data_IF_444120171029
#
_entry.id   IF_444120171029
#
_cell.length_a   1.000
_cell.length_b   1.000
_cell.length_c   1.000
_cell.angle_alpha   90.00
_cell.angle_beta   90.00
_cell.angle_gamma   90.00
#
_symmetry.space_group_name_H-M   'P 1'
#
loop_
_entity.id
_entity.type
_entity.pdbx_description
1 polymer ?
#
# COMPACT_ATOMS: atom_id res chain seq x y z
N UNK A 1 29.13 2.03 -10.59
CA UNK A 1 28.68 1.45 -12.04
C UNK A 1 27.08 1.06 -11.31
N UNK A 2 26.14 2.35 -11.60
CA UNK A 2 24.76 1.82 -11.84
C UNK A 2 24.24 0.66 -12.57
N UNK A 3 23.32 -0.69 -11.60
CA UNK A 3 23.32 -1.34 -11.79
C UNK A 3 21.84 -1.36 -12.55
N UNK A 4 21.84 -1.30 -14.40
CA UNK A 4 20.50 -1.37 -14.78
C UNK A 4 19.72 -1.99 -14.37
N UNK A 5 18.95 -1.00 -14.59
CA UNK A 5 17.59 -1.62 -14.05
C UNK A 5 16.73 -2.37 -14.54
N UNK A 6 17.40 -4.01 -14.60
CA UNK A 6 16.88 -5.02 -16.04
C UNK A 6 15.34 -4.93 -16.14
N UNK A 7 14.98 -4.27 -16.86
CA UNK A 7 13.45 -4.01 -17.10
C UNK A 7 12.38 -5.25 -18.12
N UNK A 8 13.50 -5.98 -18.30
CA UNK A 8 13.09 -7.63 -18.46
C UNK A 8 12.50 -8.91 -17.44
N UNK A 9 13.43 -8.22 -16.17
CA UNK A 9 12.81 -9.57 -15.01
C UNK A 9 11.83 -8.56 -14.21
N UNK A 10 11.43 -7.12 -14.08
CA UNK A 10 10.17 -6.64 -14.45
C UNK A 10 9.42 -6.60 -14.95
N UNK A 11 9.23 -6.99 -16.30
CA UNK A 11 8.63 -7.43 -17.19
C UNK A 11 7.98 -8.79 -16.94
N UNK A 12 9.03 -9.87 -16.82
CA UNK A 12 8.64 -11.04 -16.73
C UNK A 12 8.08 -11.11 -15.12
N UNK A 13 8.64 -10.23 -14.25
CA UNK A 13 7.32 -10.64 -13.32
C UNK A 13 6.33 -10.23 -12.90
N UNK A 14 5.72 -8.96 -13.69
CA UNK A 14 4.75 -8.92 -14.04
C UNK A 14 3.80 -9.68 -14.80
N UNK A 15 4.61 -10.55 -16.23
CA UNK A 15 3.82 -11.61 -16.72
C UNK A 15 3.59 -12.59 -15.96
N UNK A 16 4.50 -13.10 -15.34
CA UNK A 16 4.25 -14.37 -14.19
C UNK A 16 2.82 -14.08 -12.91
N UNK A 17 2.65 -12.81 -12.47
CA UNK A 17 1.80 -12.67 -11.84
C UNK A 17 0.06 -12.24 -12.82
N UNK A 18 0.57 -11.76 -13.59
CA UNK A 18 -0.53 -11.91 -14.78
C UNK A 18 -1.07 -13.21 -14.72
N UNK A 19 -0.17 -13.81 -15.22
CA UNK A 19 -0.45 -15.24 -15.33
C UNK A 19 -1.05 -16.24 -14.42
N UNK A 20 -0.53 -15.81 -12.89
CA UNK A 20 -1.39 -16.41 -12.08
C UNK A 20 -2.25 -16.09 -11.97
N UNK A 21 -2.91 -14.67 -12.04
CA UNK A 21 -4.14 -14.51 -11.65
C UNK A 21 -5.42 -14.72 -13.15
N UNK A 22 -4.42 -14.93 -14.50
CA UNK A 22 -5.55 -15.24 -15.45
C UNK A 22 -5.60 -16.88 -15.04
N UNK A 23 -4.78 -17.38 -14.55
CA UNK A 23 -4.66 -18.97 -14.31
C UNK A 23 -6.07 -19.04 -13.53
N UNK A 24 -5.77 -18.47 -12.33
CA UNK A 24 -6.42 -18.13 -11.16
C UNK A 24 -8.21 -17.75 -11.76
N UNK A 25 -8.25 -16.92 -12.53
CA UNK A 25 -9.68 -16.13 -12.92
C UNK A 25 -9.86 -17.84 -14.02
N UNK A 26 -9.08 -18.32 -14.84
CA UNK A 26 -9.48 -19.58 -15.59
C UNK A 26 -9.92 -20.57 -15.12
N UNK A 27 -9.65 -20.90 -13.93
CA UNK A 27 -9.91 -21.93 -12.76
C UNK A 27 -11.07 -21.76 -12.40
N UNK A 28 -11.39 -20.31 -11.67
CA UNK A 28 -12.75 -20.01 -11.46
C UNK A 28 -13.86 -20.13 -12.84
N UNK A 29 -13.19 -19.56 -13.98
CA UNK A 29 -14.48 -19.64 -15.12
C UNK A 29 -14.43 -20.84 -16.21
N UNK A 30 -13.54 -22.37 -15.79
CA UNK A 30 -13.32 -23.38 -16.01
C UNK A 30 -14.55 -23.86 -15.41
N UNK A 31 -15.78 -23.92 -16.07
CA UNK A 31 -17.42 -24.84 -15.90
C UNK A 31 -17.18 -25.05 -14.36
N UNK A 32 -18.64 -24.88 -13.85
CA UNK A 32 -19.16 -25.17 -12.72
C UNK A 32 -20.21 -26.38 -13.02
N UNK A 33 -19.80 -27.51 -13.85
CA UNK A 33 -20.64 -28.52 -14.45
C UNK A 33 -20.62 -29.64 -13.94
N UNK A 34 -20.12 -30.11 -12.22
CA UNK A 34 -19.99 -31.39 -11.84
C UNK A 34 -20.09 -31.45 -10.46
N UNK A 35 -20.33 -30.00 -9.71
CA UNK A 35 -20.14 -30.09 -8.04
C UNK A 35 -21.43 -29.07 -7.86
N UNK A 36 -22.25 -30.22 -7.66
CA UNK A 36 -23.74 -29.57 -6.25
C UNK A 36 -22.97 -29.68 -5.49
N UNK A 37 -21.94 -28.46 -5.00
CA UNK A 37 -21.45 -28.12 -3.39
C UNK A 37 -22.23 -27.42 -2.90
N UNK A 38 -23.05 -27.74 -2.02
CA UNK A 38 -23.61 -26.93 -1.06
C UNK A 38 -22.65 -26.63 0.43
N UNK A 39 -22.36 -25.37 0.60
CA UNK A 39 -21.23 -25.27 1.35
C UNK A 39 -20.08 -24.23 0.53
N UNK A 40 -19.03 -24.36 1.13
CA UNK A 40 -17.46 -22.96 1.10
C UNK A 40 -17.55 -23.06 -0.62
N UNK A 41 -17.42 -23.97 -1.21
CA UNK A 41 -16.99 -24.07 -2.74
C UNK A 41 -18.39 -22.92 -3.40
N UNK A 42 -19.45 -23.03 -2.98
CA UNK A 42 -20.70 -22.30 -3.34
C UNK A 42 -19.87 -20.78 -3.63
N UNK A 43 -19.99 -20.31 -1.86
CA UNK A 43 -19.68 -18.80 -1.18
C UNK A 43 -18.75 -18.45 -2.24
N UNK A 44 -17.48 -18.86 -2.34
CA UNK A 44 -16.00 -19.21 -3.62
C UNK A 44 -16.23 -18.30 -4.86
N UNK A 45 -17.57 -19.47 -5.61
CA UNK A 45 -17.82 -18.76 -6.86
C UNK A 45 -18.49 -18.19 -7.06
N UNK A 46 -19.51 -17.50 -6.29
CA UNK A 46 -20.35 -16.38 -6.12
C UNK A 46 -19.98 -15.08 -5.53
N UNK A 47 -18.72 -15.19 -4.59
CA UNK A 47 -17.64 -14.24 -4.41
C UNK A 47 -16.25 -14.07 -5.72
N UNK A 48 -16.38 -15.11 -6.57
CA UNK A 48 -15.06 -14.98 -7.77
C UNK A 48 -15.54 -13.73 -8.46
N UNK A 49 -17.15 -13.39 -8.54
CA UNK A 49 -17.48 -12.42 -9.20
C UNK A 49 -16.88 -10.70 -8.23
N UNK A 50 -17.02 -10.73 -7.19
CA UNK A 50 -16.76 -9.62 -6.33
C UNK A 50 -15.13 -9.78 -6.39
N UNK A 51 -14.37 -10.61 -6.43
CA UNK A 51 -12.71 -10.51 -6.41
C UNK A 51 -12.30 -10.30 -7.63
N UNK A 52 -13.38 -10.61 -9.00
CA UNK A 52 -12.94 -10.18 -10.32
C UNK A 52 -12.84 -8.94 -10.39
N UNK A 53 -13.83 -7.86 -10.14
CA UNK A 53 -14.74 -6.69 -10.01
C UNK A 53 -13.45 -5.60 -9.25
N UNK A 54 -12.92 -6.21 -8.43
CA UNK A 54 -11.88 -5.66 -7.55
C UNK A 54 -10.60 -5.70 -8.28
N UNK A 55 -10.64 -6.74 -9.36
CA UNK A 55 -9.03 -6.78 -9.90
C UNK A 55 -9.22 -5.87 -10.85
N UNK A 56 -10.50 -6.15 -11.50
CA UNK A 56 -10.32 -4.71 -12.72
C UNK A 56 -10.13 -3.30 -12.35
N UNK A 57 -10.83 -2.90 -11.11
CA UNK A 57 -10.71 -1.68 -10.69
C UNK A 57 -9.53 -1.08 -10.24
N UNK A 58 -8.56 -2.13 -9.53
CA UNK A 58 -7.31 -2.19 -9.13
C UNK A 58 -6.84 -2.21 -10.39
N UNK A 59 -7.01 -2.27 -11.34
CA UNK A 59 -5.36 -2.07 -12.56
C UNK A 59 -5.54 -0.75 -12.81
N UNK A 60 -6.59 -0.46 -12.91
CA UNK A 60 -6.35 1.39 -13.03
C UNK A 60 -5.72 2.42 -11.99
N UNK A 61 -5.97 1.80 -10.91
CA UNK A 61 -4.99 2.55 -9.50
C UNK A 61 -3.37 1.91 -9.84
N UNK A 62 -3.30 0.75 -10.26
CA UNK A 62 -2.35 -0.01 -10.85
C UNK A 62 -1.59 0.58 -11.93
N UNK A 63 -2.11 1.38 -12.85
CA UNK A 63 -1.80 2.39 -14.11
C UNK A 63 -1.18 3.45 -13.85
N UNK A 64 -2.13 4.29 -12.81
CA UNK A 64 -2.15 5.66 -11.85
C UNK A 64 -0.40 5.23 -11.21
N UNK A 65 -0.57 4.19 -10.33
CA UNK A 65 0.47 4.08 -9.42
C UNK A 65 1.61 4.07 -10.55
N UNK A 66 2.02 3.33 -11.81
CA UNK A 66 3.13 3.10 -12.08
C UNK A 66 3.49 4.27 -12.83
N UNK A 67 2.59 5.24 -12.92
CA UNK A 67 2.72 6.43 -13.97
C UNK A 67 3.37 7.48 -13.02
N UNK A 68 2.87 7.58 -11.67
CA UNK A 68 3.42 8.40 -10.77
C UNK A 68 4.79 7.95 -10.28
N UNK A 69 5.00 7.14 -10.48
CA UNK A 69 6.21 6.09 -10.07
C UNK A 69 7.35 7.13 -11.04
N UNK A 70 7.03 6.34 -12.29
CA UNK A 70 7.67 6.63 -13.23
C UNK A 70 8.13 8.47 -13.42
N UNK A 71 7.47 9.38 -12.98
CA UNK A 71 7.32 10.50 -13.11
C UNK A 71 7.97 10.85 -11.64
N UNK A 72 7.70 10.32 -10.90
CA UNK A 72 8.64 10.62 -9.76
C UNK A 72 10.14 10.09 -9.74
N UNK A 73 10.89 9.13 -10.45
CA UNK A 73 12.33 8.58 -10.70
C UNK A 73 12.57 9.86 -11.91
N UNK A 74 11.79 9.91 -13.16
CA UNK A 74 11.95 10.94 -13.85
C UNK A 74 12.61 12.39 -13.48
N UNK A 75 11.83 12.61 -12.47
CA UNK A 75 11.96 13.68 -11.52
C UNK A 75 13.51 13.81 -10.89
N UNK A 76 13.43 12.89 -10.55
CA UNK A 76 14.98 13.04 -9.79
C UNK A 76 16.41 12.45 -10.45
N UNK A 77 15.75 11.95 -11.54
CA UNK A 77 16.40 11.77 -12.55
C UNK A 77 17.16 12.88 -13.52
N UNK A 78 15.92 13.76 -13.35
CA UNK A 78 16.32 14.87 -14.27
C UNK A 78 17.66 16.30 -13.51
N UNK A 79 16.96 16.08 -12.05
CA UNK A 79 17.65 16.93 -11.09
C UNK A 79 18.96 16.84 -10.64
N UNK A 80 19.54 15.27 -10.50
CA UNK A 80 20.89 15.04 -10.54
C UNK A 80 21.55 14.75 -12.04
N UNK A 81 20.78 14.68 -13.17
CA UNK A 81 22.06 14.90 -14.53
C UNK A 81 22.29 16.53 -14.34
N UNK A 82 20.99 17.60 -13.75
CA UNK A 82 21.28 18.85 -14.01
C UNK A 82 22.34 19.22 -12.66
N UNK A 83 22.16 18.60 -11.50
CA UNK A 83 23.07 18.97 -10.60
C UNK A 83 24.48 18.92 -11.17
N UNK A 84 24.82 17.46 -11.55
CA UNK A 84 25.69 16.77 -12.67
C UNK A 84 26.58 17.97 -13.57
N UNK A 85 25.66 18.11 -14.19
CA UNK A 85 26.06 19.51 -15.17
C UNK A 85 26.45 20.78 -14.84
N UNK A 86 26.20 21.36 -13.45
CA UNK A 86 26.62 22.24 -12.78
C UNK A 86 28.04 21.93 -12.08
N UNK A 87 27.97 21.04 -11.33
CA UNK A 87 29.67 20.50 -10.74
C UNK A 87 30.75 20.32 -11.66
N UNK A 88 30.51 19.73 -13.09
CA UNK A 88 31.14 19.84 -14.14
C UNK A 88 31.71 20.83 -14.72
N UNK A 89 31.23 21.56 -14.33
CA UNK A 89 30.96 23.41 -14.54
C UNK A 89 31.86 23.87 -14.06
N UNK A 90 31.73 24.03 -12.57
CA UNK A 90 32.32 24.46 -11.65
C UNK A 90 34.01 24.09 -11.60
N UNK A 91 33.75 22.77 -12.11
CA UNK A 91 35.28 22.37 -11.37
C UNK A 91 36.85 22.44 -11.99
N UNK A 92 36.27 23.63 -13.20
CA UNK A 92 37.80 23.92 -13.36
C UNK A 92 38.26 25.12 -12.41
N UNK A 93 36.99 25.42 -11.85
CA UNK A 93 37.83 26.72 -11.18
C UNK A 93 38.01 26.43 -9.57
N UNK A 94 37.82 25.05 -9.19
CA UNK A 94 38.73 24.31 -8.11
C UNK A 94 40.10 24.43 -8.16
N UNK A 95 41.24 24.97 -7.13
CA UNK A 95 42.04 25.02 -6.89
C UNK A 95 42.73 23.55 -6.93
N UNK A 96 44.08 23.01 -7.55
CA UNK A 96 44.61 22.08 -7.80
C UNK A 96 45.42 21.98 -6.51
N UNK A 97 45.12 22.37 -5.23
CA UNK A 97 46.39 22.36 -3.99
C UNK A 97 46.25 20.47 -2.92
N UNK A 98 46.55 20.90 -2.36
CA UNK A 98 46.58 19.51 -0.97
C UNK A 98 45.27 19.53 -0.72
N UNK A 99 44.15 20.84 -1.07
CA UNK A 99 43.37 20.80 -0.60
C UNK A 99 41.88 20.68 -1.34
N UNK A 100 42.07 19.89 -2.55
CA UNK A 100 41.77 19.75 -3.74
C UNK A 100 40.28 18.97 -3.78
N UNK A 101 39.95 17.34 -2.71
CA UNK A 101 39.13 16.71 -2.61
C UNK A 101 38.28 17.43 -1.92
N UNK A 102 38.46 17.99 -0.58
CA UNK A 102 37.38 18.22 0.37
C UNK A 102 37.02 19.78 -0.19
N UNK A 103 37.69 20.89 -1.31
CA UNK A 103 36.71 21.51 -1.93
C UNK A 103 35.53 21.20 -3.07
N UNK A 104 36.43 20.25 -3.44
CA UNK A 104 35.36 19.31 -4.39
C UNK A 104 34.45 18.83 -3.62
N UNK A 105 34.66 18.36 -2.84
CA UNK A 105 33.34 17.48 -2.20
C UNK A 105 32.51 19.06 -1.59
N UNK A 106 33.12 20.15 -1.01
CA UNK A 106 32.09 21.30 -0.74
C UNK A 106 30.89 21.52 -1.95
N UNK A 107 31.59 22.12 -3.39
CA UNK A 107 31.07 22.25 -4.37
C UNK A 107 29.76 21.09 -4.99
N UNK A 108 30.37 20.30 -4.84
CA UNK A 108 29.32 19.04 -5.02
C UNK A 108 28.15 18.97 -3.56
N UNK A 109 28.45 18.92 -3.14
CA UNK A 109 27.51 18.69 -1.75
C UNK A 109 26.26 20.08 -2.03
N UNK A 110 26.74 21.40 -2.25
CA UNK A 110 26.18 22.61 -1.83
C UNK A 110 25.22 23.02 -3.64
N UNK A 111 26.18 22.04 -4.44
CA UNK A 111 25.25 22.46 -6.09
C UNK A 111 23.67 20.98 -5.59
N UNK A 112 24.32 19.88 -5.47
CA UNK A 112 23.11 18.68 -4.86
C UNK A 112 21.96 19.28 -3.91
N UNK A 113 22.47 19.80 -2.77
CA UNK A 113 21.89 20.49 -1.90
C UNK A 113 20.96 21.09 -2.32
N UNK A 114 21.46 22.14 -3.28
CA UNK A 114 20.63 23.35 -3.67
C UNK A 114 19.53 22.70 -4.68
N UNK A 115 19.94 21.98 -6.02
CA UNK A 115 19.04 21.29 -6.73
C UNK A 115 17.99 20.38 -6.28
N UNK A 116 18.18 19.73 -5.34
CA UNK A 116 17.41 18.45 -4.70
C UNK A 116 16.82 19.60 -3.45
N UNK A 117 17.20 20.54 -2.85
CA UNK A 117 16.07 21.30 -1.99
C UNK A 117 14.95 21.91 -2.92
N UNK A 118 15.28 22.64 -3.97
CA UNK A 118 14.36 23.03 -4.88
C UNK A 118 13.55 22.32 -5.56
N UNK A 119 14.07 20.95 -6.11
CA UNK A 119 12.64 19.90 -6.49
C UNK A 119 12.24 19.42 -5.59
N UNK A 120 12.36 19.75 -4.21
CA UNK A 120 11.26 18.92 -3.07
C UNK A 120 10.53 20.10 -2.47
N UNK A 121 10.69 21.16 -2.86
CA UNK A 121 10.17 22.59 -2.48
C UNK A 121 9.21 22.58 -3.55
N UNK A 122 9.22 22.14 -4.86
CA UNK A 122 8.54 21.91 -6.11
C UNK A 122 7.14 21.74 -5.78
N UNK A 123 6.18 22.76 -5.65
CA UNK A 123 4.80 22.23 -5.96
C UNK A 123 4.57 20.74 -7.22
N UNK A 124 5.08 20.81 -8.25
CA UNK A 124 5.37 19.80 -8.80
C UNK A 124 5.57 18.30 -8.62
N UNK A 125 6.69 18.38 -7.77
CA UNK A 125 7.01 17.65 -7.14
C UNK A 125 6.00 16.50 -6.04
N UNK A 126 5.68 17.43 -5.27
CA UNK A 126 4.81 17.08 -3.70
C UNK A 126 3.64 16.55 -4.71
N UNK A 127 3.14 17.26 -5.34
CA UNK A 127 1.97 16.75 -6.35
C UNK A 127 1.54 15.57 -6.69
N UNK A 128 2.76 15.29 -7.44
CA UNK A 128 2.92 13.38 -7.77
C UNK A 128 3.14 13.15 -6.87
N UNK A 129 3.92 13.13 -6.16
CA UNK A 129 4.37 11.75 -4.71
C UNK A 129 3.05 11.70 -3.91
N UNK A 130 2.25 12.93 -3.52
CA UNK A 130 0.94 12.96 -3.12
C UNK A 130 -0.08 11.98 -3.88
N UNK A 131 0.31 12.16 -5.15
CA UNK A 131 -0.43 11.09 -5.90
C UNK A 131 0.22 9.39 -5.83
N UNK A 132 1.06 9.70 -5.84
CA UNK A 132 1.74 7.93 -5.83
C UNK A 132 1.36 7.45 -4.53
N UNK A 133 1.56 8.16 -3.25
CA UNK A 133 1.16 7.36 -2.00
C UNK A 133 0.04 7.56 -2.34
N UNK A 134 -1.82 8.03 -2.61
CA UNK A 134 -2.51 7.49 -2.43
C UNK A 134 -3.24 6.39 -3.30
N UNK A 135 -2.29 6.10 -4.78
CA UNK A 135 -2.56 5.33 -5.73
C UNK A 135 -1.92 4.11 -4.61
N UNK A 136 -0.74 3.76 -4.12
CA UNK A 136 -0.50 2.88 -3.44
C UNK A 136 -1.49 3.02 -2.28
N UNK A 137 -1.99 3.70 -1.86
CA UNK A 137 -2.97 2.68 -0.27
C UNK A 137 -4.63 2.72 -0.88
N UNK A 138 -4.54 2.85 -1.89
CA UNK A 138 -6.32 2.43 -3.30
C UNK A 138 -5.75 0.80 -3.27
N UNK A 139 -4.63 0.75 -3.83
CA UNK A 139 -4.03 -0.71 -4.44
C UNK A 139 -4.19 -1.48 -2.95
N UNK A 140 -3.36 -0.82 -1.66
CA UNK A 140 -3.70 -2.03 -0.49
C UNK A 140 -5.06 -2.13 -0.32
N UNK A 141 -6.05 -1.12 -0.23
CA UNK A 141 -7.38 -1.07 0.02
C UNK A 141 -7.93 -2.28 -1.17
N UNK A 142 -7.45 -2.67 -2.11
CA UNK A 142 -8.44 -3.20 -3.00
C UNK A 142 -7.83 -5.00 -2.48
N UNK A 143 -6.22 -4.37 -2.79
CA UNK A 143 -5.99 -6.27 -1.76
C UNK A 143 -6.40 -6.49 -0.82
N UNK A 144 -6.52 -5.74 0.27
CA UNK A 144 -7.36 -6.03 1.36
C UNK A 144 -8.48 -6.68 1.41
N UNK A 145 -9.55 -6.05 0.35
CA UNK A 145 -11.29 -6.73 0.12
C UNK A 145 -10.87 -7.87 -0.43
N UNK A 146 -9.92 -8.07 -1.56
CA UNK A 146 -9.68 -9.63 -2.06
C UNK A 146 -9.33 -10.40 -1.08
N UNK A 147 -8.43 -9.76 0.07
CA UNK A 147 -8.04 -10.72 1.12
C UNK A 147 -9.20 -11.17 1.80
N UNK A 148 -10.20 -10.30 2.47
CA UNK A 148 -11.40 -10.42 3.54
C UNK A 148 -12.44 -11.41 2.60
N UNK A 149 -12.48 -10.81 1.30
CA UNK A 149 -13.43 -11.60 0.52
C UNK A 149 -13.30 -13.18 0.14
N UNK A 150 -12.01 -13.33 -0.17
CA UNK A 150 -11.47 -14.87 -0.26
C UNK A 150 -11.16 -15.43 1.44
N UNK A 151 -11.09 -14.89 2.71
CA UNK A 151 -11.14 -15.63 4.03
C UNK A 151 -12.73 -15.85 4.32
N UNK A 152 -13.40 -15.25 4.18
CA UNK A 152 -14.97 -15.05 4.25
C UNK A 152 -15.72 -16.20 3.25
N UNK A 153 -14.98 -16.64 2.27
CA UNK A 153 -15.44 -17.82 1.51
C UNK A 153 -14.69 -18.81 2.08
N UNK A 154 -13.78 -19.45 2.59
CA UNK A 154 -13.30 -20.50 3.18
C UNK A 154 -13.67 -20.31 4.16
N UNK A 155 -14.44 -19.77 5.07
CA UNK A 155 -15.39 -19.66 6.30
C UNK A 155 -13.87 -19.32 7.56
N UNK A 156 -13.00 -19.07 7.16
CA UNK A 156 -11.99 -18.82 8.04
C UNK A 156 -12.11 -16.43 8.08
N UNK A 157 -11.88 -16.95 9.69
CA UNK A 157 -11.86 -15.31 10.34
C UNK A 157 -10.73 -14.25 9.39
N UNK A 158 -11.56 -12.96 8.71
CA UNK A 158 -11.16 -11.82 7.99
C UNK A 158 -10.45 -10.95 9.18
N UNK A 159 -9.75 -10.06 8.76
CA UNK A 159 -8.33 -9.58 9.49
C UNK A 159 -9.75 -8.19 10.40
N UNK A 160 -10.94 -8.16 9.51
CA UNK A 160 -12.21 -7.54 9.54
C UNK A 160 -13.57 -7.93 11.15
N UNK A 161 -13.55 -8.86 10.66
CA UNK A 161 -14.61 -9.88 11.64
C UNK A 161 -13.63 -10.03 13.14
N UNK A 162 -12.51 -10.26 12.95
CA UNK A 162 -11.43 -10.28 14.80
C UNK A 162 -11.33 -9.30 15.11
N UNK A 163 -11.20 -7.62 14.47
CA UNK A 163 -11.23 -6.86 15.01
C UNK A 163 -12.82 -5.90 15.59
N UNK A 164 -13.89 -6.74 14.86
CA UNK A 164 -15.14 -6.68 15.50
C UNK A 164 -15.64 -7.10 16.58
N UNK A 165 -15.27 -8.74 16.92
CA UNK A 165 -14.77 -9.51 17.75
C UNK A 165 -13.93 -9.27 18.74
N UNK A 166 -13.05 -8.05 18.60
CA UNK A 166 -12.07 -7.50 19.39
C UNK A 166 -12.95 -6.12 20.11
N UNK A 167 -13.58 -5.35 19.40
CA UNK A 167 -14.47 -4.07 19.89
C UNK A 167 -15.75 -5.11 20.68
N UNK A 168 -16.28 -5.57 20.13
CA UNK A 168 -17.15 -6.26 21.40
C UNK A 168 -17.21 -7.08 22.28
N UNK A 169 -15.81 -7.91 22.14
CA UNK A 169 -15.30 -8.05 23.81
C UNK A 169 -14.59 -6.63 25.11
N UNK A 170 -13.98 -6.24 23.79
CA UNK A 170 -14.08 -4.68 24.68
C UNK A 170 -15.64 -3.98 25.13
N UNK A 171 -16.15 -3.68 24.14
CA UNK A 171 -17.03 -3.12 24.93
C UNK A 171 -18.04 -4.20 25.50
N UNK A 172 -18.03 -5.35 25.90
CA UNK A 172 -18.16 -6.19 27.29
C UNK A 172 -17.69 -6.06 27.98
N UNK A 173 -16.81 -6.17 28.09
CA UNK A 173 -15.15 -5.89 29.22
C UNK A 173 -15.81 -4.76 30.16
N UNK A 174 -16.00 -3.52 29.27
CA UNK A 174 -16.54 -2.45 29.84
C UNK A 174 -17.88 -2.59 30.20
N UNK A 175 -19.05 -3.12 29.89
CA UNK A 175 -20.34 -3.25 30.59
C UNK A 175 -20.15 -4.37 31.83
N UNK A 176 -19.18 -5.07 31.75
CA UNK A 176 -19.26 -6.26 32.77
C UNK A 176 -18.49 -5.09 34.17
N UNK A 177 -17.18 -4.95 33.96
CA UNK A 177 -16.54 -3.58 34.69
C UNK A 177 -17.60 -2.25 35.24
N UNK A 178 -18.55 -1.94 34.21
CA UNK A 178 -19.51 -0.97 34.90
C UNK A 178 -20.43 -1.69 35.79
N UNK A 179 -21.15 -2.49 35.88
CA UNK A 179 -22.31 -3.43 35.83
C UNK A 179 -21.56 -4.59 37.33
N UNK A 180 -20.02 -4.66 37.38
CA UNK A 180 -19.73 -4.81 38.68
C UNK A 180 -19.10 -3.80 40.11
N UNK A 181 -19.28 -2.57 39.39
CA UNK A 181 -19.10 -1.24 39.98
C UNK A 181 -20.07 -0.40 40.81
N UNK A 182 -21.27 -1.36 40.12
CA UNK A 182 -23.04 -0.65 40.59
C UNK A 182 -23.24 -1.64 41.92
N UNK A 183 -23.23 -1.06 42.97
CA UNK A 183 -23.58 -1.49 44.16
C UNK A 183 -24.75 -2.34 44.39
N UNK A 184 -24.61 -3.65 44.79
CA UNK A 184 -26.51 -3.99 44.34
C UNK A 184 -27.32 -3.06 45.15
N UNK A 185 -27.74 -2.68 44.49
CA UNK A 185 -29.18 -1.66 45.47
C UNK A 185 -30.20 -1.75 44.51
N UNK A 186 -30.78 -3.19 45.57
CA UNK A 186 -32.50 -3.48 44.58
C UNK A 186 -32.78 -4.89 45.26
N UNK A 187 -32.74 -5.08 46.74
CA UNK A 187 -33.20 -6.13 47.11
C UNK A 187 -34.12 -6.01 48.08
N UNK A 188 -33.50 -4.95 49.10
CA UNK A 188 -33.95 -4.13 50.26
C UNK A 188 -35.03 -3.01 50.86
N UNK A 189 -36.39 -3.20 49.60
CA UNK A 189 -37.47 -1.83 49.75
C UNK A 189 -38.48 -2.29 50.05
N UNK A 190 -39.58 -3.70 49.95
CA UNK A 190 -40.45 -4.84 49.54
C UNK A 190 -40.28 -5.72 51.13
N UNK A 191 -40.34 -5.33 52.14
CA UNK A 191 -40.69 -6.10 53.58
C UNK A 191 -40.48 -5.32 54.85
N UNK A 192 -40.94 -4.38 54.75
CA UNK A 192 -41.63 -3.62 56.03
C UNK A 192 -42.82 -2.58 55.94
N UNK A 193 -43.95 -3.15 55.30
CA UNK A 193 -44.96 -2.60 55.25
C UNK A 193 -46.40 -3.65 55.59
N UNK A 194 -46.19 -4.48 56.98
CA UNK A 194 -47.06 -5.01 57.47
C UNK A 194 -47.40 -4.37 58.87
#
# INVERSE_FOLDING_TARGET
MASEVNYNKAFEHYKHLSLFWTDLIYLMASKPQSLTATGPMRKFATNAKKVTTELIESNQDLIEFNTRLAEYYKQLSDTWIESQKQVSKKMPDIPQDAEQLDSYKRVWIDIFENYFTQLFDSKKFGENYGKLVSSELELSKHWNDMVNTLLESADLPSKKEIDEIYKELQQLRRRVSKLEKEPVKKVVENTNAE
#
